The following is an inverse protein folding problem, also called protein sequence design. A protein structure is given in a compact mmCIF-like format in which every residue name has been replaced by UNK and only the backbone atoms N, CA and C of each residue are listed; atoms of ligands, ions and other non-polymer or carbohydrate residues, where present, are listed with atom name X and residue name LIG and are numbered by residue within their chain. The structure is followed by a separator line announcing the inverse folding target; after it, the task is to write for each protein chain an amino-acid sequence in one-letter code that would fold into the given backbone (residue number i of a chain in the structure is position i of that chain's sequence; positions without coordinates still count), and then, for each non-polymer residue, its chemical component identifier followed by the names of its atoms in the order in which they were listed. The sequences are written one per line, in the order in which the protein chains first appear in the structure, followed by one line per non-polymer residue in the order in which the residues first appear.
data_IF_373830387920
#
_entry.id   IF_373830387920
#
_cell.length_a   1.000
_cell.length_b   1.000
_cell.length_c   1.000
_cell.angle_alpha   90.00
_cell.angle_beta   90.00
_cell.angle_gamma   90.00
#
_symmetry.space_group_name_H-M   'P 1'
#
loop_
_entity.id
_entity.type
_entity.pdbx_description
1 polymer ?
#
# COMPACT_ATOMS: atom_id res chain seq x y z
N UNK A 1 -11.30 7.00 35.89
CA UNK A 1 -11.73 8.64 35.30
C UNK A 1 -12.05 8.30 33.92
N UNK A 2 -13.14 8.99 33.41
CA UNK A 2 -13.54 8.76 32.46
C UNK A 2 -13.18 10.73 31.80
N UNK A 3 -12.17 10.18 30.30
CA UNK A 3 -11.69 11.43 29.87
C UNK A 3 -12.71 11.95 29.26
N UNK A 4 -13.21 13.37 29.58
CA UNK A 4 -14.16 14.23 29.01
C UNK A 4 -13.78 13.91 27.39
N UNK A 5 -14.35 13.77 26.95
CA UNK A 5 -14.32 14.11 25.08
C UNK A 5 -14.63 15.46 25.11
N UNK A 6 -13.35 16.16 24.29
CA UNK A 6 -13.63 17.68 23.72
C UNK A 6 -14.49 17.72 22.92
N UNK A 7 -15.10 19.07 23.06
CA UNK A 7 -16.30 19.33 22.13
C UNK A 7 -16.00 19.11 20.85
N UNK A 8 -15.78 17.90 19.57
CA UNK A 8 -15.27 17.49 18.62
C UNK A 8 -16.16 18.80 17.52
N UNK A 9 -17.06 18.96 17.15
CA UNK A 9 -17.77 19.53 16.40
C UNK A 9 -17.20 21.48 16.15
N UNK A 10 -16.52 21.86 17.09
CA UNK A 10 -16.21 23.30 16.57
C UNK A 10 -15.37 23.30 16.33
N UNK A 11 -13.94 22.72 16.16
CA UNK A 11 -12.74 22.45 15.62
C UNK A 11 -12.35 21.82 15.08
N UNK A 12 -13.15 20.64 14.46
CA UNK A 12 -12.59 19.69 12.95
C UNK A 12 -12.67 20.03 12.12
N UNK A 13 -11.79 20.44 11.17
CA UNK A 13 -11.53 20.91 10.07
C UNK A 13 -10.54 19.99 8.97
N UNK A 14 -11.19 19.24 8.77
CA UNK A 14 -10.38 18.18 6.98
C UNK A 14 -10.37 19.14 5.98
N UNK A 15 -8.76 19.13 5.53
CA UNK A 15 -8.51 19.86 4.41
C UNK A 15 -8.04 19.06 3.79
N UNK A 16 -7.56 18.99 2.00
CA UNK A 16 -7.10 18.47 1.20
C UNK A 16 -5.98 18.80 1.56
N UNK A 17 -5.03 17.36 1.61
CA UNK A 17 -3.46 16.80 1.63
C UNK A 17 -3.08 17.82 0.81
N UNK A 18 -1.48 18.71 1.29
CA UNK A 18 -1.04 19.46 0.73
C UNK A 18 0.89 18.68 0.49
N UNK A 19 1.32 19.04 -0.16
CA UNK A 19 2.72 18.86 -0.24
C UNK A 19 3.93 19.13 1.32
N UNK A 20 3.40 20.11 2.05
CA UNK A 20 4.06 20.34 3.08
C UNK A 20 4.00 19.18 3.90
N UNK A 21 2.33 18.25 4.24
CA UNK A 21 1.64 17.06 5.09
C UNK A 21 2.39 16.17 4.84
N UNK A 22 3.87 15.69 3.57
CA UNK A 22 4.63 14.66 3.64
C UNK A 22 5.17 14.32 4.92
N UNK A 23 6.10 14.81 5.36
CA UNK A 23 6.56 14.60 6.69
C UNK A 23 5.93 14.30 7.75
N UNK A 24 4.68 15.13 7.90
CA UNK A 24 3.85 14.44 9.31
C UNK A 24 2.93 13.02 8.60
N UNK A 25 2.83 12.74 7.57
CA UNK A 25 2.13 11.72 6.85
C UNK A 25 3.24 10.35 7.31
N UNK A 26 4.57 10.82 7.08
CA UNK A 26 5.10 9.84 7.52
C UNK A 26 5.54 9.48 8.53
N UNK A 27 5.92 10.51 9.40
CA UNK A 27 5.49 10.36 10.79
C UNK A 27 4.57 9.63 11.49
N UNK A 28 3.43 9.61 10.53
CA UNK A 28 2.08 9.25 11.27
C UNK A 28 1.76 7.63 11.19
N UNK A 29 2.05 7.44 9.61
CA UNK A 29 2.23 6.05 9.01
C UNK A 29 2.99 4.99 9.86
N UNK A 30 4.59 5.77 9.67
CA UNK A 30 5.65 4.86 10.79
C UNK A 30 4.82 4.63 11.69
N UNK A 31 4.57 5.28 12.55
CA UNK A 31 3.93 5.26 13.79
C UNK A 31 2.78 4.01 13.97
N UNK A 32 2.21 3.90 13.09
CA UNK A 32 0.78 3.11 12.88
C UNK A 32 2.06 1.56 12.39
N UNK A 33 2.33 1.76 11.49
CA UNK A 33 3.31 0.35 10.91
C UNK A 33 4.95 0.54 10.51
N UNK A 34 5.50 -0.15 11.56
CA UNK A 34 6.48 0.17 12.27
C UNK A 34 7.26 -0.65 11.05
N UNK A 35 6.99 -1.88 10.80
CA UNK A 35 7.25 -3.36 10.14
C UNK A 35 7.63 -2.67 8.70
N UNK A 36 6.48 -1.70 8.07
CA UNK A 36 6.11 -1.37 6.74
C UNK A 36 6.52 0.14 6.68
N UNK A 37 7.74 0.81 6.90
CA UNK A 37 8.63 2.34 7.14
C UNK A 37 8.33 2.74 5.42
N UNK A 38 7.82 3.59 5.04
CA UNK A 38 7.75 4.67 4.07
C UNK A 38 8.37 5.59 4.42
N UNK A 39 9.05 6.50 3.30
CA UNK A 39 9.83 7.45 3.27
C UNK A 39 9.09 8.48 2.76
N UNK A 40 9.18 10.03 2.95
CA UNK A 40 8.40 10.82 1.92
C UNK A 40 9.09 11.02 0.67
N UNK A 41 10.16 10.23 -0.05
CA UNK A 41 10.63 10.41 -1.43
C UNK A 41 10.14 9.48 -1.80
N UNK A 42 9.66 8.39 -1.48
CA UNK A 42 8.41 7.25 -1.75
C UNK A 42 7.11 7.84 -1.98
N UNK A 43 6.28 8.42 -1.27
CA UNK A 43 5.04 8.63 -1.16
C UNK A 43 5.56 9.70 -2.35
N UNK A 44 5.86 11.07 -1.89
CA UNK A 44 6.54 11.50 -3.63
C UNK A 44 6.45 11.33 -4.68
N UNK A 45 6.93 10.28 -5.07
CA UNK A 45 7.18 9.19 -6.27
C UNK A 45 5.88 8.42 -6.77
N UNK A 46 5.28 7.55 -5.57
CA UNK A 46 4.07 7.47 -5.44
C UNK A 46 2.85 7.96 -6.34
N UNK A 47 3.12 9.31 -5.65
CA UNK A 47 2.08 10.58 -6.43
C UNK A 47 1.71 10.87 -7.24
N UNK A 48 3.37 11.22 -7.53
CA UNK A 48 4.31 11.74 -9.14
C UNK A 48 3.99 10.41 -10.60
N UNK A 49 4.14 9.32 -10.25
CA UNK A 49 3.90 8.02 -11.16
C UNK A 49 2.48 7.62 -11.79
N UNK A 50 1.20 8.29 -10.56
CA UNK A 50 0.62 7.77 -10.60
C UNK A 50 -0.72 8.18 -11.67
N UNK A 51 -1.26 7.03 -12.60
CA UNK A 51 -1.73 7.24 -13.51
C UNK A 51 -2.84 8.32 -13.32
N UNK A 52 -3.27 9.06 -14.84
CA UNK A 52 -3.87 10.13 -14.54
C UNK A 52 -5.31 9.85 -14.59
N UNK A 53 -5.89 8.32 -14.63
CA UNK A 53 -7.42 7.62 -14.67
C UNK A 53 -7.38 7.60 -13.51
N UNK A 54 -6.28 7.41 -12.38
CA UNK A 54 -6.94 7.11 -11.06
C UNK A 54 -7.17 7.92 -10.45
N UNK A 55 -8.75 7.81 -9.61
CA UNK A 55 -8.73 9.02 -8.93
C UNK A 55 -7.84 8.88 -7.77
N UNK A 56 -7.95 9.77 -6.95
CA UNK A 56 -6.93 9.68 -5.89
C UNK A 56 -7.29 10.94 -4.94
N UNK A 57 -7.70 11.07 -3.96
CA UNK A 57 -8.33 12.34 -3.01
C UNK A 57 -7.88 12.36 -1.68
N UNK A 58 -7.40 12.69 -0.76
CA UNK A 58 -6.80 12.59 0.49
C UNK A 58 -6.73 14.19 0.87
N UNK A 59 -6.97 13.74 2.63
CA UNK A 59 -7.41 14.68 3.56
C UNK A 59 -7.29 14.65 4.63
N UNK A 60 -6.72 15.53 5.42
CA UNK A 60 -6.06 15.71 6.05
C UNK A 60 -6.79 16.17 7.80
N UNK A 61 -6.64 16.27 8.76
CA UNK A 61 -6.60 17.25 10.06
C UNK A 61 -5.53 17.25 10.88
N UNK A 62 -4.69 18.53 10.52
CA UNK A 62 -3.28 18.64 11.53
C UNK A 62 -3.36 19.66 12.20
N UNK A 63 -2.85 19.48 13.32
CA UNK A 63 -2.46 20.64 14.44
C UNK A 63 -0.97 21.35 14.17
N UNK A 64 -0.40 22.02 13.88
CA UNK A 64 0.94 22.70 12.79
C UNK A 64 1.26 21.78 12.11
N UNK A 65 2.16 21.01 12.70
CA UNK A 65 3.09 20.00 12.26
C UNK A 65 2.54 18.45 12.23
N UNK A 66 1.81 18.37 13.07
CA UNK A 66 1.37 16.89 13.79
C UNK A 66 0.26 16.33 12.84
N UNK A 67 -0.10 15.32 12.34
CA UNK A 67 -1.02 14.80 11.50
C UNK A 67 -1.86 14.19 13.02
N UNK A 68 -3.30 14.27 13.01
CA UNK A 68 -3.66 13.40 14.19
C UNK A 68 -4.70 12.68 13.42
N UNK A 69 -4.96 12.86 11.93
CA UNK A 69 -5.52 11.77 11.32
C UNK A 69 -5.42 11.95 9.78
N UNK A 70 -5.65 11.03 8.85
CA UNK A 70 -5.80 11.43 7.48
C UNK A 70 -7.34 10.32 6.91
N UNK A 71 -7.52 10.93 5.68
CA UNK A 71 -8.59 10.06 5.18
C UNK A 71 -8.41 10.27 3.70
N UNK A 72 -8.38 8.95 3.02
CA UNK A 72 -8.23 9.17 1.51
C UNK A 72 -9.17 7.81 0.97
N UNK A 73 -9.26 8.47 -0.74
CA UNK A 73 -9.93 7.35 -0.83
C UNK A 73 -8.72 6.98 -2.62
N UNK A 74 -9.15 5.90 -2.90
CA UNK A 74 -8.06 6.24 -4.72
C UNK A 74 -8.90 4.60 -4.91
N UNK A 75 -8.30 4.59 -6.31
CA UNK A 75 -8.88 3.35 -7.13
C UNK A 75 -7.42 2.11 -7.26
N UNK A 76 -7.80 0.85 -7.13
CA UNK A 76 -6.44 0.04 -7.70
C UNK A 76 -5.99 0.35 -9.03
N UNK A 77 -4.31 0.44 -8.87
CA UNK A 77 -4.36 0.67 -10.82
C UNK A 77 -4.57 -1.09 -11.16
N UNK A 78 -3.60 -1.87 -10.35
CA UNK A 78 -3.80 -3.33 -10.46
C UNK A 78 -4.81 -3.95 -11.25
N UNK A 79 -5.82 -3.77 -10.47
CA UNK A 79 -7.39 -4.22 -10.50
C UNK A 79 -8.21 -3.09 -10.78
N UNK A 80 -7.99 -2.22 -11.76
CA UNK A 80 -8.61 -0.78 -12.20
C UNK A 80 -10.10 -0.87 -12.44
N UNK A 81 -10.86 -0.50 -11.69
CA UNK A 81 -12.48 -0.26 -12.62
C UNK A 81 -13.19 1.32 -11.86
N UNK A 82 -13.31 2.08 -12.47
CA UNK A 82 -14.20 3.52 -12.57
C UNK A 82 -15.01 3.61 -11.40
N UNK A 83 -15.42 2.74 -10.50
CA UNK A 83 -16.46 2.82 -9.22
C UNK A 83 -16.10 1.79 -8.42
N UNK A 84 -15.09 0.90 -8.42
CA UNK A 84 -14.38 0.51 -7.26
C UNK A 84 -13.27 1.40 -6.85
N UNK A 85 -13.53 1.53 -5.06
CA UNK A 85 -12.66 2.41 -5.02
C UNK A 85 -12.01 1.54 -3.36
N UNK A 86 -10.62 2.38 -3.27
CA UNK A 86 -10.35 1.81 -2.03
C UNK A 86 -9.94 3.20 -0.81
N UNK A 87 -10.46 2.71 0.39
CA UNK A 87 -10.55 3.74 1.68
C UNK A 87 -9.64 3.22 2.28
N UNK A 88 -8.72 4.62 3.10
CA UNK A 88 -7.40 4.19 4.35
C UNK A 88 -7.81 5.36 5.12
N UNK A 89 -7.95 5.19 6.28
CA UNK A 89 -8.02 5.53 7.41
C UNK A 89 -6.79 5.91 8.68
N UNK A 90 -5.87 6.76 8.83
CA UNK A 90 -5.43 6.97 9.52
C UNK A 90 -5.19 7.71 10.78
N UNK A 91 -5.56 7.44 11.86
CA UNK A 91 -5.78 7.78 13.53
C UNK A 91 -4.50 8.17 14.03
N UNK A 92 -3.73 9.05 14.52
CA UNK A 92 -2.79 9.03 15.18
C UNK A 92 -3.01 8.44 16.79
N UNK A 93 -2.12 7.29 17.69
CA UNK A 93 -3.04 6.47 18.13
C UNK A 93 -3.61 7.00 19.38
N UNK A 94 -2.63 8.13 19.97
CA UNK A 94 -2.99 9.51 21.42
C UNK A 94 -4.26 9.96 20.99
N UNK A 95 -4.81 10.02 19.61
CA UNK A 95 -6.44 10.01 19.13
C UNK A 95 -7.54 9.32 19.10
N UNK A 96 -7.01 7.70 19.11
CA UNK A 96 -7.84 6.84 18.49
C UNK A 96 -8.67 6.87 19.91
N UNK A 97 -10.12 6.39 19.59
CA UNK A 97 -11.38 6.77 20.36
C UNK A 97 -12.07 7.35 20.81
N UNK A 98 -11.46 8.03 19.88
CA UNK A 98 -12.29 9.67 20.32
C UNK A 98 -13.32 9.98 19.02
N UNK A 99 -13.53 9.39 17.90
CA UNK A 99 -14.24 9.72 17.10
C UNK A 99 -14.22 10.25 15.85
N UNK A 100 -12.61 10.30 15.57
CA UNK A 100 -11.96 10.95 14.60
C UNK A 100 -11.79 10.12 13.35
N UNK A 101 -12.05 8.89 13.63
CA UNK A 101 -12.15 7.55 12.67
C UNK A 101 -13.69 7.31 12.05
N UNK A 102 -14.47 8.15 13.05
CA UNK A 102 -15.77 8.11 12.20
C UNK A 102 -16.27 9.04 11.38
N UNK A 103 -15.65 10.38 11.99
CA UNK A 103 -15.85 11.67 11.13
C UNK A 103 -14.90 11.24 9.56
N UNK A 104 -14.03 10.48 9.61
CA UNK A 104 -12.96 10.98 8.57
C UNK A 104 -13.61 9.65 7.54
N UNK A 105 -14.65 8.41 7.83
CA UNK A 105 -15.58 7.45 7.18
C UNK A 105 -16.75 8.39 6.45
N UNK A 106 -16.99 9.05 7.78
CA UNK A 106 -18.57 9.62 7.08
C UNK A 106 -18.08 11.11 5.87
N UNK A 107 -17.14 11.05 5.66
CA UNK A 107 -16.45 12.21 4.96
C UNK A 107 -16.28 11.81 3.70
N UNK A 108 -15.39 10.51 3.89
CA UNK A 108 -14.91 9.78 2.76
C UNK A 108 -16.36 9.11 2.23
N UNK A 109 -16.95 8.55 2.50
CA UNK A 109 -18.72 8.08 2.10
C UNK A 109 -19.34 9.24 1.59
N UNK A 110 -19.40 10.31 1.90
CA UNK A 110 -20.01 11.64 1.24
C UNK A 110 -19.62 11.90 0.12
N UNK A 111 -17.97 12.20 0.29
CA UNK A 111 -17.12 12.35 -1.36
C UNK A 111 -17.10 11.38 -2.41
N UNK A 112 -17.47 9.89 -1.71
CA UNK A 112 -17.31 8.92 -2.64
C UNK A 112 -18.99 8.96 -3.73
N UNK A 113 -20.03 9.62 -2.74
CA UNK A 113 -21.71 9.20 -3.58
C UNK A 113 -21.57 10.22 -5.10
N UNK A 114 -20.65 10.81 -5.23
CA UNK A 114 -20.25 11.36 -6.38
C UNK A 114 -20.32 10.61 -7.63
N UNK A 115 -19.75 9.74 -7.10
CA UNK A 115 -18.88 8.55 -8.39
C UNK A 115 -19.80 7.09 -8.34
N UNK A 116 -20.67 7.33 -7.76
CA UNK A 116 -21.45 6.39 -7.72
C UNK A 116 -20.76 4.75 -7.45
N UNK A 117 -20.09 4.54 -6.30
CA UNK A 117 -19.11 2.92 -6.29
C UNK A 117 -20.13 2.19 -6.05
N UNK A 118 -19.68 0.85 -6.91
CA UNK A 118 -19.87 -0.38 -6.63
C UNK A 118 -19.71 -1.39 -5.35
N UNK A 119 -18.61 -0.70 -5.00
CA UNK A 119 -17.29 -1.56 -4.69
C UNK A 119 -16.88 -0.40 -4.04
N UNK A 120 -16.59 -0.64 -2.64
CA UNK A 120 -15.65 0.11 -1.35
C UNK A 120 -15.15 -1.04 -0.55
N UNK A 121 -13.89 -0.99 -0.76
CA UNK A 121 -12.72 -1.67 -0.10
C UNK A 121 -11.91 -1.50 0.74
N UNK A 122 -11.45 -2.31 1.82
CA UNK A 122 -9.84 -1.52 2.90
C UNK A 122 -9.25 -2.54 3.24
N UNK A 123 -7.97 -2.49 3.28
CA UNK A 123 -7.20 -3.21 4.20
C UNK A 123 -6.48 -3.17 6.11
N UNK A 124 -6.65 -4.12 6.75
CA UNK A 124 -6.86 -3.90 7.71
C UNK A 124 -5.94 -5.03 8.02
N UNK A 125 -4.94 -4.53 9.08
CA UNK A 125 -4.30 -6.08 9.84
C UNK A 125 -4.81 -6.34 10.94
N UNK A 126 -5.10 -8.05 11.20
CA UNK A 126 -5.26 -8.91 11.82
C UNK A 126 -5.49 -7.72 13.29
N UNK A 127 -4.22 -7.82 13.81
CA UNK A 127 -4.03 -7.57 15.07
C UNK A 127 -4.65 -5.79 15.32
N UNK A 128 -5.03 -5.38 14.30
CA UNK A 128 -5.44 -3.78 14.71
C UNK A 128 -7.37 -4.12 15.08
N UNK A 129 -7.43 -5.18 16.06
CA UNK A 129 -9.06 -5.21 16.51
C UNK A 129 -9.70 -4.28 16.74
N UNK A 130 -9.38 -3.11 16.63
CA UNK A 130 -10.31 -1.97 17.27
C UNK A 130 -10.53 -1.37 15.73
N UNK A 131 -9.82 -1.38 14.43
CA UNK A 131 -10.00 -1.05 13.11
C UNK A 131 -10.78 -2.39 12.41
N UNK A 132 -10.48 -3.63 12.84
CA UNK A 132 -11.17 -4.55 12.36
C UNK A 132 -12.89 -4.65 13.01
N UNK A 133 -13.57 -4.23 14.08
CA UNK A 133 -14.17 -4.29 14.60
C UNK A 133 -14.96 -2.64 13.18
N UNK A 134 -14.35 -2.12 13.81
CA UNK A 134 -14.84 -0.74 13.25
C UNK A 134 -15.22 -0.73 11.45
N UNK A 135 -14.66 -1.35 10.95
CA UNK A 135 -15.07 -1.54 9.65
C UNK A 135 -16.38 -2.29 9.78
N UNK A 136 -16.17 -3.63 10.12
CA UNK A 136 -17.49 -4.74 10.10
C UNK A 136 -18.63 -4.03 10.52
N UNK A 137 -18.77 -3.11 11.64
CA UNK A 137 -19.84 -2.45 12.18
C UNK A 137 -20.67 -1.62 11.00
N UNK A 138 -19.85 -0.99 10.06
CA UNK A 138 -20.17 -0.35 8.76
C UNK A 138 -20.61 -1.34 7.39
N UNK A 139 -20.03 -2.06 7.83
CA UNK A 139 -21.16 -3.21 6.78
C UNK A 139 -19.75 -3.97 5.92
N UNK A 140 -18.39 -3.72 6.32
CA UNK A 140 -17.58 -4.38 5.02
C UNK A 140 -17.45 -5.72 5.81
N UNK A 141 -17.17 -6.90 5.20
CA UNK A 141 -16.70 -7.88 5.18
C UNK A 141 -15.51 -8.34 4.50
N UNK A 142 -14.57 -9.46 5.30
CA UNK A 142 -13.77 -10.13 4.86
C UNK A 142 -13.95 -11.03 3.55
N UNK A 143 -13.20 -10.34 2.68
CA UNK A 143 -12.93 -10.73 0.79
C UNK A 143 -11.95 -11.56 0.91
N UNK A 144 -10.94 -11.23 1.22
CA UNK A 144 -9.42 -12.04 1.56
C UNK A 144 -8.57 -11.95 2.67
N UNK A 145 -8.17 -12.95 3.03
CA UNK A 145 -7.14 -12.59 4.16
C UNK A 145 -5.51 -13.01 3.04
N UNK A 146 -4.84 -12.24 3.32
CA UNK A 146 -3.25 -12.40 2.71
C UNK A 146 -2.08 -12.45 3.73
N UNK A 147 -1.70 -13.76 4.18
CA UNK A 147 -0.40 -14.28 5.35
C UNK A 147 0.64 -13.40 4.89
N UNK A 148 1.64 -12.70 5.90
CA UNK A 148 3.18 -11.94 5.43
C UNK A 148 3.55 -13.07 6.41
N UNK A 149 4.59 -13.55 5.86
CA UNK A 149 5.59 -14.51 6.46
C UNK A 149 7.04 -13.79 6.65
N UNK A 150 7.46 -13.76 8.18
CA UNK A 150 9.10 -13.28 8.23
C UNK A 150 9.83 -14.50 8.66
N UNK A 151 10.99 -14.58 7.78
CA UNK A 151 11.99 -15.48 7.90
C UNK A 151 13.23 -14.56 9.36
N UNK A 152 13.16 -15.13 10.30
CA UNK A 152 14.49 -14.94 11.23
C UNK A 152 16.07 -15.00 10.50
N UNK A 153 16.66 -14.00 9.83
CA UNK A 153 17.89 -14.45 9.61
C UNK A 153 19.30 -14.91 10.43
N UNK A 154 18.78 -14.28 11.73
CA UNK A 154 19.96 -14.82 12.71
C UNK A 154 19.91 -16.12 13.25
N UNK A 155 18.54 -17.19 12.53
CA UNK A 155 18.57 -18.76 12.76
C UNK A 155 18.62 -19.07 11.29
N UNK A 156 18.46 -18.70 10.53
CA UNK A 156 18.46 -18.99 9.36
C UNK A 156 20.34 -19.86 8.63
N UNK A 157 19.72 -21.24 8.33
CA UNK A 157 21.00 -22.15 8.03
C UNK A 157 20.77 -22.32 6.49
N UNK A 158 22.01 -21.56 6.00
CA UNK A 158 21.25 -21.73 3.84
C UNK A 158 21.94 -22.93 4.06
N UNK A 159 22.51 -23.71 4.50
CA UNK A 159 23.42 -25.13 4.27
C UNK A 159 22.43 -26.40 3.95
N UNK A 160 21.25 -25.81 5.05
CA UNK A 160 20.04 -26.76 4.88
C UNK A 160 19.66 -27.11 3.49
N UNK A 161 19.55 -25.80 2.82
CA UNK A 161 19.10 -26.13 1.53
C UNK A 161 19.96 -26.07 0.31
N UNK A 162 21.42 -26.57 0.76
CA UNK A 162 22.36 -27.07 -0.65
C UNK A 162 22.01 -27.76 -1.49
N UNK A 163 21.04 -29.15 -0.81
CA UNK A 163 21.16 -30.13 -1.87
C UNK A 163 20.00 -29.78 -2.58
N UNK A 164 18.66 -28.43 -2.25
CA UNK A 164 18.11 -28.23 -3.44
C UNK A 164 18.48 -27.57 -4.61
N UNK A 165 19.13 -26.46 -4.02
CA UNK A 165 19.88 -25.59 -5.06
C UNK A 165 20.72 -26.28 -5.66
N UNK A 166 21.70 -27.16 -4.93
CA UNK A 166 22.35 -28.31 -6.17
C UNK A 166 21.88 -28.87 -7.68
N UNK A 167 20.32 -29.63 -7.09
CA UNK A 167 19.39 -30.22 -7.33
C UNK A 167 19.05 -29.47 -9.42
N UNK A 168 18.95 -28.34 -8.23
CA UNK A 168 17.81 -27.17 -9.19
C UNK A 168 19.49 -27.12 -10.67
N UNK A 169 20.55 -26.37 -10.08
CA UNK A 169 21.67 -25.97 -10.68
C UNK A 169 21.90 -27.24 -11.76
N UNK A 170 22.00 -28.60 -11.02
CA UNK A 170 22.01 -29.60 -11.88
C UNK A 170 21.21 -30.02 -13.32
N UNK A 171 20.02 -29.45 -13.20
CA UNK A 171 18.45 -29.39 -14.07
C UNK A 171 18.89 -28.12 -15.09
N UNK A 172 20.11 -27.38 -14.94
CA UNK A 172 20.48 -26.38 -15.89
C UNK A 172 19.49 -25.00 -15.15
N UNK A 173 18.77 -25.23 -14.41
CA UNK A 173 18.63 -23.59 -13.64
C UNK A 173 19.60 -22.68 -13.43
N UNK A 174 19.20 -20.97 -13.41
CA UNK A 174 20.68 -20.48 -13.07
C UNK A 174 19.94 -19.65 -12.51
N UNK A 175 20.31 -18.93 -11.37
CA UNK A 175 20.05 -17.63 -10.60
C UNK A 175 20.60 -16.70 -10.65
N UNK A 176 20.27 -15.95 -11.20
CA UNK A 176 20.58 -14.13 -11.37
C UNK A 176 19.94 -13.00 -10.71
N UNK A 177 20.73 -12.07 -10.67
CA UNK A 177 19.89 -10.75 -10.72
C UNK A 177 19.47 -10.27 -11.36
N UNK A 178 18.85 -8.88 -11.36
CA UNK A 178 18.24 -8.09 -12.80
C UNK A 178 19.29 -7.27 -12.55
N UNK A 179 20.12 -7.27 -12.18
CA UNK A 179 21.54 -6.48 -12.31
C UNK A 179 22.70 -6.97 -12.93
N UNK A 180 22.75 -8.42 -12.93
CA UNK A 180 23.64 -9.13 -13.79
C UNK A 180 22.98 -9.31 -15.12
N UNK A 181 21.58 -9.56 -14.99
CA UNK A 181 21.03 -9.55 -16.25
C UNK A 181 20.81 -8.36 -17.11
N UNK A 182 20.59 -7.49 -16.91
CA UNK A 182 20.96 -6.04 -17.62
C UNK A 182 22.27 -5.75 -18.12
N UNK A 183 23.30 -7.08 -17.30
CA UNK A 183 24.71 -7.03 -18.22
C UNK A 183 24.89 -7.34 -19.35
N UNK A 184 24.22 -8.74 -19.19
CA UNK A 184 24.07 -9.76 -19.95
C UNK A 184 22.62 -9.48 -21.47
N UNK A 185 21.76 -8.63 -21.13
CA UNK A 185 20.44 -8.23 -22.54
C UNK A 185 20.13 -7.14 -21.74
N UNK A 186 20.26 -6.10 -22.78
CA UNK A 186 19.80 -4.67 -22.50
C UNK A 186 17.80 -4.54 -22.73
N UNK A 187 17.83 -6.16 -23.11
CA UNK A 187 16.27 -6.05 -22.90
C UNK A 187 15.27 -6.69 -21.63
N UNK A 188 16.34 -6.59 -20.68
CA UNK A 188 16.44 -6.97 -19.23
C UNK A 188 14.88 -6.72 -18.81
N UNK A 189 15.06 -5.33 -18.52
CA UNK A 189 13.51 -4.76 -17.89
C UNK A 189 12.11 -5.00 -18.15
N UNK A 190 12.40 -5.40 -20.14
CA UNK A 190 10.74 -5.33 -20.57
C UNK A 190 10.81 -6.37 -20.37
N UNK A 191 11.85 -7.56 -20.65
CA UNK A 191 11.60 -9.23 -20.60
C UNK A 191 11.15 -9.10 -18.98
N UNK A 192 11.32 -8.46 -17.77
CA UNK A 192 10.66 -8.50 -16.36
C UNK A 192 9.55 -8.19 -16.45
N UNK A 193 9.13 -7.48 -17.33
CA UNK A 193 7.68 -6.58 -17.26
C UNK A 193 6.52 -7.73 -18.19
N UNK A 194 7.68 -8.38 -19.12
CA UNK A 194 6.05 -9.49 -19.87
C UNK A 194 6.48 -10.34 -19.12
N UNK A 195 7.43 -10.82 -18.22
CA UNK A 195 6.97 -12.46 -17.17
C UNK A 195 5.86 -11.46 -16.33
N UNK A 196 5.81 -10.48 -15.72
CA UNK A 196 5.18 -9.90 -14.55
C UNK A 196 3.25 -10.06 -15.36
N UNK A 197 3.78 -9.85 -16.41
CA UNK A 197 2.22 -10.03 -17.02
C UNK A 197 1.74 -10.75 -17.19
N UNK A 198 2.38 -12.31 -17.90
CA UNK A 198 2.34 -13.43 -18.13
C UNK A 198 1.62 -14.30 -17.00
N UNK A 199 2.34 -13.91 -15.15
CA UNK A 199 1.87 -14.83 -13.70
C UNK A 199 1.13 -13.70 -13.20
N UNK A 200 1.22 -12.65 -13.48
CA UNK A 200 0.01 -11.72 -12.20
C UNK A 200 -1.14 -12.41 -12.55
N UNK A 201 -2.04 -12.82 -13.74
CA UNK A 201 -3.55 -13.12 -13.92
C UNK A 201 -3.24 -14.38 -12.86
N UNK A 202 -2.75 -15.48 -12.74
CA UNK A 202 -1.92 -16.54 -12.23
C UNK A 202 -2.53 -16.15 -10.50
N UNK A 203 -2.90 -14.94 -9.74
CA UNK A 203 -2.79 -14.90 -8.57
C UNK A 203 -3.85 -14.81 -8.03
N UNK A 204 -4.30 -14.97 -6.58
CA UNK A 204 -5.53 -15.36 -5.96
C UNK A 204 -6.17 -13.57 -5.37
N UNK A 205 -6.52 -13.00 -6.50
CA UNK A 205 -6.82 -11.65 -5.95
C UNK A 205 -8.37 -11.68 -6.33
N UNK A 206 -9.10 -10.04 -5.67
CA UNK A 206 -10.28 -10.42 -5.72
C UNK A 206 -11.33 -9.90 -7.11
N UNK A 207 -10.27 -9.63 -7.97
CA UNK A 207 -10.94 -8.99 -9.22
C UNK A 207 -9.21 -9.72 -10.40
N UNK A 208 -9.82 -9.57 -11.33
CA UNK A 208 -8.79 -9.73 -12.55
C UNK A 208 -7.55 -8.80 -12.36
N UNK A 209 -6.42 -9.27 -12.27
CA UNK A 209 -5.03 -8.25 -12.35
C UNK A 209 -4.77 -8.07 -13.61
N UNK A 210 -3.97 -6.16 -13.92
CA UNK A 210 -4.28 -6.04 -15.19
C UNK A 210 -2.62 -5.27 -15.08
N UNK A 211 -1.34 -5.69 -15.30
CA UNK A 211 -0.43 -4.91 -14.97
C UNK A 211 -0.32 -3.54 -16.33
N UNK A 212 0.06 -3.12 -16.06
CA UNK A 212 0.10 -1.64 -16.67
C UNK A 212 0.86 -1.89 -17.70
N UNK A 213 1.22 -0.82 -18.49
CA UNK A 213 1.89 -0.56 -20.08
C UNK A 213 3.25 -0.87 -19.59
N UNK A 214 4.52 -0.88 -20.04
CA UNK A 214 5.65 -0.95 -19.96
C UNK A 214 6.39 0.14 -19.47
N UNK A 215 5.78 1.30 -19.95
CA UNK A 215 6.25 3.03 -19.53
C UNK A 215 5.92 3.26 -18.16
N UNK A 216 4.63 2.64 -17.50
CA UNK A 216 4.21 2.92 -16.60
C UNK A 216 4.81 1.98 -15.70
N UNK A 217 5.14 0.69 -15.93
CA UNK A 217 5.55 0.04 -14.74
C UNK A 217 6.97 0.61 -14.97
N UNK A 218 7.50 1.05 -15.96
CA UNK A 218 9.31 1.37 -15.69
C UNK A 218 9.46 2.26 -14.69
N UNK A 219 8.58 3.33 -15.03
CA UNK A 219 8.28 4.80 -13.65
C UNK A 219 8.18 4.16 -13.03
N UNK A 220 7.17 3.07 -12.18
CA UNK A 220 6.46 2.67 -11.11
C UNK A 220 7.45 2.22 -10.33
N UNK A 221 7.68 1.22 -10.99
CA UNK A 221 8.51 0.05 -10.39
C UNK A 221 10.07 -0.04 -10.56
N UNK A 222 10.48 -0.25 -11.90
CA UNK A 222 11.72 -0.16 -12.08
C UNK A 222 12.83 1.48 -11.82
N UNK A 223 12.47 2.65 -12.12
CA UNK A 223 12.73 3.57 -11.38
C UNK A 223 12.30 4.17 -10.04
N UNK A 224 11.47 2.86 -8.79
CA UNK A 224 11.59 3.59 -7.68
C UNK A 224 12.29 3.68 -6.76
N UNK A 225 12.21 4.81 -5.70
CA UNK A 225 13.41 5.30 -5.07
C UNK A 225 14.09 4.16 -4.37
N UNK A 226 13.40 2.92 -3.78
CA UNK A 226 13.78 1.74 -2.97
C UNK A 226 13.94 0.93 -4.23
N UNK A 227 13.91 0.62 -5.42
CA UNK A 227 14.35 -0.27 -6.11
C UNK A 227 15.76 -0.79 -6.22
N UNK A 228 15.76 -2.25 -5.87
CA UNK A 228 17.38 -2.62 -6.06
C UNK A 228 17.47 -3.87 -6.60
N UNK A 229 17.81 -3.38 -7.77
CA UNK A 229 17.98 -5.10 -9.11
C UNK A 229 18.97 -5.82 -8.59
N UNK A 230 19.78 -5.51 -7.38
CA UNK A 230 20.39 -6.44 -7.04
C UNK A 230 19.94 -7.97 -5.81
N UNK A 231 18.55 -7.62 -5.62
CA UNK A 231 17.45 -7.97 -4.44
C UNK A 231 16.30 -8.88 -5.69
N UNK A 232 16.44 -8.45 -6.71
CA UNK A 232 15.85 -9.17 -7.84
C UNK A 232 16.39 -10.37 -8.14
N UNK A 233 15.76 -11.60 -8.45
CA UNK A 233 16.52 -12.62 -8.71
C UNK A 233 15.17 -13.75 -9.17
N UNK A 234 15.88 -14.05 -10.78
CA UNK A 234 15.33 -14.94 -11.94
C UNK A 234 16.00 -16.31 -11.87
#
# INVERSE_FOLDING_TARGET
MARKSPNLESTFNLRHFQDDDYEGLAVLRNLLYPQHPISVESMRHNDKTREEKILHQQWVWAQKQLILCTALFTQWEEIYHPQKFVIKIYVHPNYQGSGYGTICYDHLMNELKQFDPIKITTQVHEPHQQSVRFFEQRGFNNSITERESSLDLTTYNPAEYEAEINRALQQGFRIITLSELRKEDEKADYKVWKLEREVCPDMPWTDPITVPDYDTYSKQVLRHPKFNPNSWFF
#
